data_IF_598853388630
#
_entry.id   IF_598853388630
#
_cell.length_a   1.000
_cell.length_b   1.000
_cell.length_c   1.000
_cell.angle_alpha   90.00
_cell.angle_beta   90.00
_cell.angle_gamma   90.00
#
_symmetry.space_group_name_H-M   'P 1'
#
loop_
_entity.id
_entity.type
_entity.pdbx_description
1 polymer ?
#
# COMPACT_ATOMS: atom_id res chain seq x y z
N UNK A 1 -48.31 -8.69 47.19
CA UNK A 1 -46.81 -8.65 48.20
C UNK A 1 -45.71 -8.51 46.91
N UNK A 2 -45.95 -7.43 46.14
CA UNK A 2 -44.99 -7.26 45.11
C UNK A 2 -43.30 -7.37 45.43
N UNK A 3 -42.25 -8.37 45.50
CA UNK A 3 -40.84 -8.15 45.50
C UNK A 3 -40.42 -7.17 44.09
N UNK A 4 -40.01 -5.73 45.25
CA UNK A 4 -39.23 -5.13 44.76
C UNK A 4 -37.97 -5.62 43.90
N UNK A 5 -37.31 -5.48 42.47
CA UNK A 5 -36.45 -6.01 41.57
C UNK A 5 -35.18 -4.75 41.91
N UNK A 6 -34.49 -5.13 43.08
CA UNK A 6 -33.34 -4.52 43.44
C UNK A 6 -32.56 -4.55 42.14
N UNK A 7 -32.29 -3.05 41.57
CA UNK A 7 -31.55 -2.98 40.08
C UNK A 7 -30.03 -3.58 40.28
N UNK A 8 -30.58 -4.68 39.29
CA UNK A 8 -29.07 -5.34 39.24
C UNK A 8 -27.88 -4.46 38.68
N UNK A 9 -26.79 -4.36 39.90
CA UNK A 9 -25.92 -3.28 39.63
C UNK A 9 -24.44 -4.06 38.42
N UNK A 10 -24.78 -4.04 37.25
CA UNK A 10 -23.86 -4.76 36.34
C UNK A 10 -22.40 -3.73 36.98
N UNK A 11 -21.95 -3.27 37.75
CA UNK A 11 -20.60 -2.64 37.85
C UNK A 11 -20.34 -3.81 38.92
N UNK A 12 -20.56 -4.40 39.49
CA UNK A 12 -20.31 -5.72 40.22
C UNK A 12 -19.31 -7.28 39.79
N UNK A 13 -20.73 -7.31 38.35
CA UNK A 13 -20.63 -8.60 38.13
C UNK A 13 -19.32 -8.53 36.74
N UNK A 14 -18.67 -7.28 36.35
CA UNK A 14 -17.81 -7.56 35.37
C UNK A 14 -16.62 -7.17 35.89
N UNK A 15 -16.60 -6.62 37.07
CA UNK A 15 -15.16 -6.27 38.23
C UNK A 15 -14.58 -5.35 37.98
N UNK A 16 -14.48 -4.73 36.57
CA UNK A 16 -14.19 -3.54 35.80
C UNK A 16 -14.45 -2.17 36.49
N UNK A 17 -13.43 -1.58 36.64
CA UNK A 17 -13.93 -0.05 37.19
C UNK A 17 -13.92 0.97 36.00
N UNK A 18 -14.44 2.22 36.43
CA UNK A 18 -14.33 2.66 35.05
C UNK A 18 -12.99 3.25 33.83
N UNK A 19 -12.16 3.33 34.37
CA UNK A 19 -10.81 3.31 34.09
C UNK A 19 -10.19 2.22 33.10
N UNK A 20 -10.85 0.89 33.66
CA UNK A 20 -10.28 -0.51 32.56
C UNK A 20 -11.38 -0.47 31.71
N UNK A 21 -12.52 -0.21 31.72
CA UNK A 21 -13.39 0.01 30.39
C UNK A 21 -13.42 1.36 29.52
N UNK A 22 -12.47 2.45 30.20
CA UNK A 22 -12.12 3.37 29.18
C UNK A 22 -10.70 3.23 28.47
N UNK A 23 -9.69 2.19 29.18
CA UNK A 23 -8.78 1.41 28.39
C UNK A 23 -8.98 0.73 27.58
N UNK A 24 -10.24 -0.71 28.05
CA UNK A 24 -10.46 -1.47 27.03
C UNK A 24 -11.22 -1.36 25.55
N UNK A 25 -12.19 0.16 25.75
CA UNK A 25 -12.44 1.09 24.52
C UNK A 25 -11.56 1.92 23.73
N UNK A 26 -10.50 2.00 24.74
CA UNK A 26 -9.27 3.02 23.70
C UNK A 26 -8.44 2.30 22.98
N UNK A 27 -8.29 0.94 22.83
CA UNK A 27 -8.56 0.10 21.73
C UNK A 27 -7.11 0.18 22.06
N UNK A 28 -6.23 -1.19 21.26
CA UNK A 28 -4.93 -1.09 21.38
C UNK A 28 -4.13 -0.36 20.43
N UNK A 29 -3.04 0.55 20.50
CA UNK A 29 -2.17 1.09 19.58
C UNK A 29 -1.78 -0.35 18.99
N UNK A 30 -2.18 -0.28 17.71
CA UNK A 30 -1.31 -1.10 16.82
C UNK A 30 -0.24 -0.71 16.50
N UNK A 31 0.60 -1.16 16.87
CA UNK A 31 2.32 -0.84 16.86
C UNK A 31 2.77 -1.29 15.57
N UNK A 32 2.66 -0.22 14.94
CA UNK A 32 3.23 0.03 13.41
C UNK A 32 4.89 -1.16 13.45
N UNK A 33 5.23 -1.67 14.59
CA UNK A 33 6.52 -1.72 14.22
C UNK A 33 6.87 -3.73 14.00
N UNK A 34 5.14 -4.27 13.65
CA UNK A 34 5.41 -5.56 12.97
C UNK A 34 4.33 -5.64 11.87
N UNK A 35 4.50 -4.41 11.29
CA UNK A 35 4.16 -5.12 9.89
C UNK A 35 5.72 -6.37 9.08
N UNK A 36 4.85 -7.33 8.64
CA UNK A 36 6.05 -8.37 8.53
C UNK A 36 6.42 -7.77 7.14
N UNK A 37 8.03 -8.47 6.77
CA UNK A 37 8.55 -8.26 5.50
C UNK A 37 7.82 -8.31 4.25
N UNK A 38 7.23 -9.36 4.02
CA UNK A 38 6.20 -9.59 3.48
C UNK A 38 4.66 -8.30 3.09
N UNK A 39 4.25 -8.27 4.02
CA UNK A 39 3.23 -7.38 3.83
C UNK A 39 3.90 -5.31 3.66
N UNK A 40 5.05 -5.54 3.99
CA UNK A 40 6.18 -4.44 3.92
C UNK A 40 6.45 -4.17 1.89
N UNK A 41 6.82 -5.40 1.84
CA UNK A 41 7.22 -5.79 0.23
C UNK A 41 5.69 -5.49 -0.17
N UNK A 42 4.58 -5.98 -0.14
CA UNK A 42 3.17 -5.86 -1.19
C UNK A 42 2.73 -4.53 -0.77
N UNK A 43 2.76 -3.70 -0.09
CA UNK A 43 2.50 -2.60 0.10
C UNK A 43 2.99 -1.89 -0.50
N UNK A 44 4.86 -2.00 -0.58
CA UNK A 44 5.30 -0.95 -1.71
C UNK A 44 5.32 -1.32 -2.85
N UNK A 45 5.08 -2.74 -3.08
CA UNK A 45 4.88 -3.22 -4.86
C UNK A 45 3.47 -2.43 -4.99
N UNK A 46 2.21 -2.40 -4.32
CA UNK A 46 1.52 -1.79 -4.62
C UNK A 46 0.79 -0.49 -4.93
N UNK A 47 1.86 0.19 -3.97
CA UNK A 47 1.88 1.64 -4.20
C UNK A 47 2.94 2.25 -5.36
N UNK A 48 3.79 1.47 -5.92
CA UNK A 48 4.69 1.79 -6.88
C UNK A 48 3.74 1.34 -8.30
N UNK A 49 3.10 0.10 -8.38
CA UNK A 49 2.20 0.15 -9.40
C UNK A 49 1.00 0.54 -9.34
N UNK A 50 0.59 1.11 -8.92
CA UNK A 50 -0.93 2.31 -8.48
C UNK A 50 -0.42 3.57 -9.28
N UNK A 51 0.72 4.07 -8.32
CA UNK A 51 1.19 5.20 -9.08
C UNK A 51 2.20 5.11 -9.56
N UNK A 52 2.58 4.82 -10.80
CA UNK A 52 3.66 4.73 -11.59
C UNK A 52 3.74 5.69 -12.68
N UNK A 53 3.04 6.66 -12.60
CA UNK A 53 3.04 7.47 -13.41
C UNK A 53 4.12 8.51 -13.39
N UNK A 54 4.58 9.71 -13.83
CA UNK A 54 5.72 10.54 -13.59
C UNK A 54 5.28 11.78 -13.89
N UNK A 55 5.03 11.93 -12.19
CA UNK A 55 4.94 13.22 -12.06
C UNK A 55 4.90 14.84 -12.92
N UNK A 56 5.56 14.41 -13.76
CA UNK A 56 6.51 15.97 -14.29
C UNK A 56 5.73 16.19 -15.54
N UNK A 57 5.22 14.47 -16.45
CA UNK A 57 4.35 14.67 -17.72
C UNK A 57 3.32 14.06 -17.59
N UNK A 58 2.60 13.76 -15.83
CA UNK A 58 1.35 13.27 -15.48
C UNK A 58 1.08 12.14 -16.91
N UNK A 59 2.44 10.91 -16.62
CA UNK A 59 2.26 9.45 -17.65
C UNK A 59 1.98 9.66 -18.99
N UNK A 60 2.22 11.47 -19.35
CA UNK A 60 2.40 11.71 -21.48
C UNK A 60 3.75 11.33 -21.78
N UNK A 61 5.02 11.18 -20.87
CA UNK A 61 6.27 10.70 -21.35
C UNK A 61 7.02 12.30 -21.78
N UNK A 62 6.03 13.54 -22.45
CA UNK A 62 6.06 14.59 -23.34
C UNK A 62 5.90 15.67 -22.35
N UNK A 63 6.32 16.74 -22.44
CA UNK A 63 6.44 18.20 -21.62
C UNK A 63 6.00 19.32 -22.79
N UNK A 64 4.96 20.29 -22.52
CA UNK A 64 4.34 20.69 -23.60
C UNK A 64 5.13 22.37 -23.04
N UNK A 65 6.36 22.62 -22.48
CA UNK A 65 6.32 23.86 -22.31
C UNK A 65 7.57 24.63 -23.42
N UNK A 66 6.28 25.62 -24.32
CA UNK A 66 7.36 26.38 -25.58
C UNK A 66 7.74 25.05 -26.50
N UNK A 67 7.12 24.21 -26.71
CA UNK A 67 6.87 23.04 -27.59
C UNK A 67 6.99 21.44 -26.78
N UNK A 68 6.85 20.51 -28.14
CA UNK A 68 7.01 19.15 -27.57
C UNK A 68 8.41 18.54 -27.61
N UNK A 69 8.70 18.64 -25.96
CA UNK A 69 10.21 17.43 -26.03
C UNK A 69 9.84 16.78 -25.20
N UNK A 70 10.76 15.61 -24.87
CA UNK A 70 10.58 14.44 -24.12
C UNK A 70 11.02 14.65 -22.97
N UNK A 71 9.96 14.62 -21.99
CA UNK A 71 10.10 14.33 -20.41
C UNK A 71 11.64 13.74 -19.85
N UNK A 72 12.46 14.93 -19.15
CA UNK A 72 13.89 14.96 -18.79
C UNK A 72 13.86 13.97 -17.51
N UNK A 73 12.63 13.62 -16.65
CA UNK A 73 12.42 13.00 -15.17
C UNK A 73 12.27 11.59 -15.72
N UNK A 74 11.23 11.28 -16.97
CA UNK A 74 11.29 9.88 -16.89
C UNK A 74 11.62 9.35 -18.57
N UNK A 75 12.47 9.99 -19.40
CA UNK A 75 13.27 9.73 -20.37
C UNK A 75 12.05 9.27 -21.61
N UNK A 76 11.01 10.22 -21.30
CA UNK A 76 9.94 9.41 -22.13
C UNK A 76 9.16 8.28 -22.15
N UNK A 77 9.11 7.66 -21.20
CA UNK A 77 9.00 6.62 -21.04
C UNK A 77 7.39 7.08 -20.06
N UNK A 78 6.86 8.27 -19.66
CA UNK A 78 5.78 8.20 -18.68
C UNK A 78 5.55 7.53 -17.39
N UNK A 79 6.67 7.19 -16.80
CA UNK A 79 6.49 6.20 -15.88
C UNK A 79 7.47 6.45 -14.89
N UNK A 80 7.18 6.56 -13.73
CA UNK A 80 8.27 7.10 -12.63
C UNK A 80 8.89 6.77 -12.34
N UNK A 81 10.87 7.41 -12.11
CA UNK A 81 11.73 6.46 -12.28
C UNK A 81 11.83 5.75 -11.01
N UNK A 82 12.35 4.55 -10.56
CA UNK A 82 12.43 3.65 -9.83
C UNK A 82 13.38 3.78 -8.68
N UNK A 83 12.92 3.90 -7.42
CA UNK A 83 13.99 4.69 -6.21
C UNK A 83 14.27 3.21 -5.22
N UNK A 84 15.09 2.88 -5.58
CA UNK A 84 15.72 1.57 -5.05
C UNK A 84 15.90 2.05 -3.40
N UNK A 85 16.34 3.18 -2.90
CA UNK A 85 16.98 3.63 -1.95
C UNK A 85 15.29 3.59 -1.07
N UNK A 86 14.23 4.02 -1.86
CA UNK A 86 13.01 4.34 -1.06
C UNK A 86 12.46 2.70 -0.53
N UNK A 87 12.42 1.63 -1.65
CA UNK A 87 11.97 0.36 -1.35
C UNK A 87 13.05 -0.28 -0.65
N UNK A 88 14.00 -0.25 -0.09
CA UNK A 88 15.04 -0.69 0.88
C UNK A 88 14.74 0.02 1.89
N UNK A 89 14.26 1.42 2.66
CA UNK A 89 13.81 1.90 3.48
C UNK A 89 12.39 1.40 3.92
N UNK A 90 11.35 1.14 2.93
CA UNK A 90 10.20 0.42 2.79
C UNK A 90 10.02 -0.75 3.50
N UNK A 91 10.76 -1.38 3.47
CA UNK A 91 11.19 -3.13 3.89
C UNK A 91 11.90 -3.04 5.16
N UNK A 92 12.89 -1.56 5.43
CA UNK A 92 13.74 -1.80 6.42
C UNK A 92 14.77 -2.64 6.65
N UNK A 93 15.00 -2.90 5.36
CA UNK A 93 16.75 -3.54 5.32
C UNK A 93 18.02 -2.45 4.37
N UNK A 94 18.92 -2.99 5.19
CA UNK A 94 19.92 -2.23 4.27
C UNK A 94 20.33 -1.77 2.37
N UNK A 95 20.43 -1.24 1.84
CA UNK A 95 20.62 -0.87 0.64
C UNK A 95 21.42 -2.05 -0.43
N UNK A 96 22.13 -2.45 -0.17
CA UNK A 96 23.52 -3.46 -0.30
C UNK A 96 22.53 -5.07 -0.57
N UNK A 97 21.68 -5.16 0.77
CA UNK A 97 21.02 -6.14 0.83
C UNK A 97 19.92 -6.18 0.04
N UNK A 98 18.79 -4.94 -0.05
CA UNK A 98 17.98 -4.92 -1.26
C UNK A 98 18.70 -5.72 -2.13
N UNK A 99 19.44 -4.96 -3.02
CA UNK A 99 19.98 -5.05 -4.12
C UNK A 99 20.73 -6.66 -4.42
N UNK A 100 21.27 -6.94 -3.29
CA UNK A 100 21.68 -8.48 -3.47
C UNK A 100 19.88 -9.57 -3.52
N UNK A 101 19.20 -9.33 -2.57
CA UNK A 101 18.67 -10.45 -2.72
C UNK A 101 16.69 -9.78 -2.88
N UNK A 102 16.24 -8.52 -3.22
CA UNK A 102 14.93 -7.85 -3.33
C UNK A 102 14.60 -7.15 -4.29
N UNK A 103 16.10 -6.43 -5.28
CA UNK A 103 15.99 -6.31 -6.48
C UNK A 103 15.05 -7.08 -7.93
N UNK A 104 15.56 -8.13 -7.48
CA UNK A 104 15.21 -9.49 -8.49
C UNK A 104 13.16 -9.71 -8.26
N UNK A 105 12.93 -9.77 -6.88
CA UNK A 105 11.56 -10.14 -6.43
C UNK A 105 10.72 -8.95 -6.25
N UNK A 106 10.91 -8.17 -6.37
CA UNK A 106 10.53 -6.59 -7.25
C UNK A 106 10.15 -6.54 -8.32
N UNK A 107 11.17 -6.97 -9.29
CA UNK A 107 11.27 -6.96 -10.71
C UNK A 107 10.25 -8.21 -11.02
N UNK A 108 10.19 -9.11 -10.63
CA UNK A 108 9.63 -10.49 -11.37
C UNK A 108 7.93 -10.29 -10.46
N UNK A 109 7.36 -9.79 -9.40
CA UNK A 109 6.10 -9.15 -9.24
C UNK A 109 5.25 -8.18 -9.83
N UNK A 110 5.92 -7.00 -10.27
CA UNK A 110 5.60 -6.16 -10.93
C UNK A 110 5.48 -6.73 -12.63
N UNK A 111 6.27 -7.66 -13.08
CA UNK A 111 6.48 -7.96 -14.29
C UNK A 111 4.86 -8.90 -14.13
N UNK A 112 4.24 -9.76 -12.80
CA UNK A 112 3.43 -10.75 -12.96
C UNK A 112 2.07 -9.58 -13.47
N UNK A 113 1.96 -8.46 -12.33
CA UNK A 113 1.36 -7.47 -12.35
C UNK A 113 0.64 -7.12 -13.49
N UNK A 114 1.83 -6.72 -14.15
CA UNK A 114 1.58 -6.52 -15.69
C UNK A 114 0.99 -7.38 -16.53
N UNK A 115 1.50 -8.36 -16.47
CA UNK A 115 0.45 -9.36 -17.12
C UNK A 115 -0.62 -9.84 -16.70
N UNK A 116 -0.53 -9.96 -15.61
CA UNK A 116 -2.43 -10.31 -15.28
C UNK A 116 -3.08 -9.12 -15.87
N UNK A 117 -2.78 -7.72 -15.23
CA UNK A 117 -3.68 -6.09 -16.20
C UNK A 117 -3.63 -6.72 -17.51
N UNK A 118 -2.51 -7.03 -18.32
CA UNK A 118 -2.54 -7.02 -19.62
C UNK A 118 -3.62 -8.26 -20.09
N UNK A 119 -3.83 -9.17 -19.46
CA UNK A 119 -5.03 -10.23 -19.53
C UNK A 119 -6.35 -9.48 -19.95
N UNK A 120 -6.48 -9.05 -18.51
CA UNK A 120 -7.95 -8.32 -18.27
C UNK A 120 -8.20 -7.54 -19.21
N UNK A 121 -7.19 -6.49 -19.87
CA UNK A 121 -7.75 -5.34 -20.89
C UNK A 121 -7.93 -5.92 -22.09
N UNK A 122 -7.10 -7.32 -22.71
CA UNK A 122 -7.18 -8.21 -23.71
C UNK A 122 -8.98 -8.35 -23.82
N UNK A 123 -8.81 -9.27 -22.64
CA UNK A 123 -10.27 -10.30 -22.39
C UNK A 123 -11.60 -8.72 -22.60
N UNK A 124 -11.50 -7.70 -22.17
CA UNK A 124 -12.44 -6.40 -22.18
C UNK A 124 -12.30 -5.71 -24.03
N UNK A 125 -11.24 -5.96 -24.61
CA UNK A 125 -11.30 -5.63 -25.90
C UNK A 125 -11.93 -6.37 -26.69
N UNK A 126 -11.85 -7.87 -26.57
CA UNK A 126 -12.28 -8.71 -27.60
C UNK A 126 -14.10 -8.37 -27.04
N UNK A 127 -14.52 -8.47 -25.88
CA UNK A 127 -15.93 -8.11 -25.57
C UNK A 127 -17.01 -7.32 -26.21
N UNK A 128 -16.01 -6.01 -26.01
CA UNK A 128 -16.17 -4.59 -26.61
C UNK A 128 -16.18 -4.67 -28.08
N UNK A 129 -15.59 -5.47 -28.64
CA UNK A 129 -15.33 -5.45 -30.51
C UNK A 129 -16.64 -6.16 -31.08
N UNK A 130 -17.48 -6.84 -30.41
CA UNK A 130 -18.69 -7.46 -30.57
C UNK A 130 -19.81 -7.00 -30.28
#
# INVERSE_FOLDING_TARGET
MIRTSERFKRSRFTGLKHNERRDQRAGHSVERAKVDIVERFALRLLDEWVNDQCVRCEGRGVVRTGGRYICPDCAGSGRRPIDEAARAQALGIPLDEYRCHWSRRFHDMLALLDNVNGSVFDTMRRQLRE
#
